data_IF_321861684102
#
_entry.id   IF_321861684102
#
_cell.length_a   1.000
_cell.length_b   1.000
_cell.length_c   1.000
_cell.angle_alpha   90.00
_cell.angle_beta   90.00
_cell.angle_gamma   90.00
#
_symmetry.space_group_name_H-M   'P 1'
#
loop_
_entity.id
_entity.type
_entity.pdbx_description
1 polymer ?
#
# COMPACT_ATOMS: atom_id res chain seq x y z
N UNK A 1 0.78 10.80 28.32
CA UNK A 1 0.95 11.46 26.81
C UNK A 1 1.56 13.22 27.22
N UNK A 2 1.04 13.94 28.54
CA UNK A 2 1.61 15.33 28.42
C UNK A 2 2.87 15.06 29.26
N UNK A 3 2.96 14.14 30.31
CA UNK A 3 4.30 14.08 30.72
C UNK A 3 5.25 13.43 30.13
N UNK A 4 5.10 13.18 28.76
CA UNK A 4 6.03 12.81 27.61
C UNK A 4 6.68 14.08 26.87
N UNK A 5 5.30 15.27 27.17
CA UNK A 5 5.95 16.42 26.20
C UNK A 5 6.13 17.53 27.47
N UNK A 6 5.69 17.40 28.48
CA UNK A 6 5.82 18.38 29.76
C UNK A 6 6.33 17.65 30.62
N UNK A 7 7.82 17.95 31.17
CA UNK A 7 7.99 19.44 30.86
C UNK A 7 9.11 19.34 29.95
N UNK A 8 9.09 19.94 28.23
CA UNK A 8 9.95 20.36 27.15
C UNK A 8 11.43 20.17 27.81
N UNK A 9 11.97 20.23 28.92
CA UNK A 9 13.12 20.22 29.37
C UNK A 9 13.79 18.52 29.42
N UNK A 10 12.81 17.41 29.63
CA UNK A 10 12.89 16.38 29.79
C UNK A 10 14.18 15.64 28.47
N UNK A 11 14.90 15.27 28.51
CA UNK A 11 15.74 14.76 27.25
C UNK A 11 15.37 13.56 26.62
N UNK A 12 16.13 13.79 25.29
CA UNK A 12 14.81 12.02 24.61
C UNK A 12 16.06 11.01 25.13
N UNK A 13 15.31 10.08 25.34
CA UNK A 13 16.43 8.71 25.57
C UNK A 13 15.99 7.48 24.85
N UNK A 14 16.51 6.23 25.39
CA UNK A 14 16.11 5.25 24.64
C UNK A 14 14.66 4.92 24.88
N UNK A 15 13.79 5.10 25.75
CA UNK A 15 12.66 4.53 26.69
C UNK A 15 11.26 5.84 25.75
N UNK A 16 11.78 6.92 25.84
CA UNK A 16 10.88 7.63 25.43
C UNK A 16 11.19 8.38 23.60
N UNK A 17 12.43 7.97 22.95
CA UNK A 17 11.88 8.29 21.39
C UNK A 17 11.38 7.09 20.82
N UNK A 18 10.83 6.08 21.28
CA UNK A 18 10.31 5.25 20.48
C UNK A 18 8.97 5.19 20.57
N UNK A 19 8.35 6.15 21.61
CA UNK A 19 7.33 7.04 21.54
C UNK A 19 7.10 8.60 21.35
N UNK A 20 8.00 9.17 21.54
CA UNK A 20 7.65 10.93 21.10
C UNK A 20 8.01 10.72 19.75
N UNK A 21 8.90 10.04 19.00
CA UNK A 21 9.16 9.84 17.44
C UNK A 21 7.57 9.91 16.85
N UNK A 22 7.13 8.92 17.21
CA UNK A 22 5.77 8.47 16.11
C UNK A 22 4.87 9.85 16.22
N UNK A 23 4.91 10.14 17.89
CA UNK A 23 3.85 10.89 17.80
C UNK A 23 4.66 12.78 17.47
N UNK A 24 5.37 12.57 17.23
CA UNK A 24 6.02 14.06 16.96
C UNK A 24 5.82 13.93 15.30
N UNK A 25 5.74 12.74 14.48
CA UNK A 25 5.73 12.68 12.96
C UNK A 25 3.99 13.16 12.90
N UNK A 26 3.15 12.33 13.26
CA UNK A 26 1.97 12.04 13.11
C UNK A 26 1.23 13.32 13.83
N UNK A 27 1.46 14.15 14.44
CA UNK A 27 0.89 15.81 14.96
C UNK A 27 2.39 16.53 14.47
N UNK A 28 2.98 16.24 13.80
CA UNK A 28 4.00 17.36 13.02
C UNK A 28 4.27 18.41 14.08
N UNK A 29 5.42 17.90 14.92
CA UNK A 29 5.69 18.48 15.92
C UNK A 29 7.26 18.54 15.51
N UNK A 30 8.12 19.52 14.53
CA UNK A 30 9.17 19.97 14.46
C UNK A 30 10.05 20.24 15.29
N UNK A 31 9.57 20.84 16.23
CA UNK A 31 10.97 20.81 17.14
C UNK A 31 10.94 19.28 17.82
N UNK A 32 10.32 18.77 18.90
CA UNK A 32 10.68 16.89 18.87
C UNK A 32 10.92 16.13 17.95
N UNK A 33 10.31 16.64 16.51
CA UNK A 33 11.22 15.52 15.58
C UNK A 33 12.88 15.90 15.46
N UNK A 34 13.29 16.90 15.75
CA UNK A 34 14.52 17.66 15.82
C UNK A 34 15.12 16.98 17.32
N UNK A 35 14.67 17.10 17.88
CA UNK A 35 15.47 16.95 19.26
C UNK A 35 15.11 14.79 19.00
N UNK A 36 14.44 13.90 18.77
CA UNK A 36 14.81 13.09 18.02
C UNK A 36 15.65 12.42 17.66
N UNK A 37 15.90 13.22 16.45
CA UNK A 37 16.96 13.38 14.97
C UNK A 37 18.41 13.63 15.72
N UNK A 38 18.09 14.68 16.50
CA UNK A 38 19.49 14.94 17.35
C UNK A 38 20.16 13.44 17.81
N UNK A 39 19.01 12.72 19.38
CA UNK A 39 19.51 11.96 19.59
C UNK A 39 19.83 11.01 19.04
N UNK A 40 18.72 10.58 18.05
CA UNK A 40 19.19 9.24 17.23
C UNK A 40 20.92 9.55 16.58
N UNK A 41 21.06 10.66 16.14
CA UNK A 41 22.33 10.75 15.47
C UNK A 41 23.28 10.09 16.24
N UNK A 42 23.48 10.72 17.27
CA UNK A 42 24.25 10.07 18.73
C UNK A 42 24.48 8.82 18.58
N UNK A 43 23.20 8.29 18.78
CA UNK A 43 22.96 7.10 19.14
C UNK A 43 23.15 5.60 18.50
N UNK A 44 24.06 5.06 19.11
CA UNK A 44 24.61 3.47 18.30
C UNK A 44 23.51 2.48 17.96
N UNK A 45 22.31 3.16 16.70
CA UNK A 45 21.96 1.46 16.60
C UNK A 45 22.61 1.73 15.35
N UNK A 46 22.39 -0.06 15.17
CA UNK A 46 22.25 -0.52 13.53
C UNK A 46 21.87 -0.14 12.37
N UNK A 47 23.24 0.27 11.70
CA UNK A 47 23.39 1.02 10.25
C UNK A 47 21.70 1.13 9.80
N UNK A 48 21.26 -0.25 9.57
CA UNK A 48 20.02 -0.02 8.45
C UNK A 48 18.69 0.37 9.20
N UNK A 49 19.10 -0.34 10.69
CA UNK A 49 17.89 0.46 11.52
C UNK A 49 17.81 1.88 11.65
N UNK A 50 18.78 2.28 11.70
CA UNK A 50 19.05 4.19 11.76
C UNK A 50 18.35 4.67 10.11
N UNK A 51 18.92 4.24 9.51
CA UNK A 51 18.08 4.75 8.08
C UNK A 51 16.69 4.17 7.85
N UNK A 52 16.21 2.78 8.40
CA UNK A 52 14.93 2.75 8.43
C UNK A 52 14.23 3.40 9.41
N UNK A 53 14.64 4.12 10.53
CA UNK A 53 14.00 5.12 11.18
C UNK A 53 13.80 6.60 10.39
N UNK A 54 14.97 7.02 9.98
CA UNK A 54 15.36 7.96 8.91
C UNK A 54 14.31 8.02 7.94
N UNK A 55 14.27 7.16 7.63
CA UNK A 55 13.35 7.17 5.97
C UNK A 55 11.87 7.39 6.48
N UNK A 56 11.43 6.57 7.42
CA UNK A 56 9.93 5.78 8.32
C UNK A 56 9.40 7.58 8.17
N UNK A 57 10.26 8.51 9.31
CA UNK A 57 9.75 9.60 9.88
C UNK A 57 10.48 10.53 9.23
N UNK A 58 10.96 10.43 8.13
CA UNK A 58 11.56 11.40 7.27
C UNK A 58 12.53 12.82 7.82
N UNK A 59 13.32 11.97 8.74
CA UNK A 59 14.37 12.82 9.47
C UNK A 59 15.41 12.62 8.13
N UNK A 60 15.78 13.88 7.45
CA UNK A 60 16.07 13.93 6.48
C UNK A 60 17.79 14.28 6.76
N UNK A 61 17.79 15.14 7.52
CA UNK A 61 19.55 15.29 8.32
C UNK A 61 19.98 14.09 8.96
N UNK A 62 19.47 12.94 9.08
CA UNK A 62 19.45 12.03 9.84
C UNK A 62 20.18 11.00 8.30
N UNK A 63 19.37 10.83 7.77
CA UNK A 63 19.59 9.96 6.68
C UNK A 63 21.00 10.63 5.65
N UNK A 64 21.04 12.10 5.62
CA UNK A 64 22.47 12.24 4.84
C UNK A 64 23.53 12.23 5.76
N UNK A 65 23.56 12.18 6.90
CA UNK A 65 24.68 11.61 8.21
C UNK A 65 24.78 10.03 7.89
N UNK A 66 23.50 9.47 7.78
CA UNK A 66 23.82 7.59 7.14
C UNK A 66 24.47 7.39 6.31
N UNK A 67 23.71 8.31 5.13
CA UNK A 67 24.49 7.79 3.95
C UNK A 67 26.50 8.54 3.25
N UNK A 68 26.40 9.68 4.25
CA UNK A 68 28.10 9.93 4.37
C UNK A 68 28.82 8.90 4.71
N UNK A 69 28.60 8.49 5.80
CA UNK A 69 29.03 7.89 6.59
C UNK A 69 29.40 6.54 6.21
N UNK A 70 28.76 5.88 4.93
CA UNK A 70 28.34 4.71 4.59
C UNK A 70 29.88 5.26 3.48
N UNK A 71 30.86 3.48 3.90
CA UNK A 71 31.82 3.09 2.95
C UNK A 71 31.45 2.43 1.56
N UNK A 72 31.73 2.86 0.07
CA UNK A 72 31.03 1.91 -1.14
C UNK A 72 31.66 0.15 -0.76
N UNK A 73 31.21 -0.46 -1.30
CA UNK A 73 31.25 -2.00 -0.83
C UNK A 73 31.27 -2.48 0.60
N UNK A 74 30.22 -1.61 1.39
CA UNK A 74 30.07 -1.81 2.65
C UNK A 74 28.73 -3.02 2.52
N UNK A 75 29.47 -3.74 3.48
CA UNK A 75 28.16 -4.99 3.96
C UNK A 75 27.26 -5.03 4.62
N UNK A 76 26.12 -4.26 3.19
CA UNK A 76 24.82 -3.92 4.00
C UNK A 76 23.58 -5.02 3.54
N UNK A 77 22.81 -5.54 4.16
CA UNK A 77 21.96 -6.86 4.73
C UNK A 77 20.74 -6.04 3.36
N UNK A 78 20.93 -6.50 2.34
CA UNK A 78 19.78 -6.48 1.25
C UNK A 78 18.92 -6.93 1.29
N UNK A 79 18.85 -8.22 1.80
CA UNK A 79 18.00 -9.28 2.63
C UNK A 79 16.73 -9.23 3.22
N UNK A 80 17.16 -8.15 4.16
CA UNK A 80 16.67 -7.82 5.57
C UNK A 80 15.27 -7.45 5.29
N UNK A 81 14.29 -7.68 6.26
CA UNK A 81 13.10 -6.67 6.51
C UNK A 81 13.15 -5.22 6.57
N UNK A 82 14.45 -4.66 7.33
CA UNK A 82 14.12 -3.68 7.50
C UNK A 82 14.88 -3.06 5.59
N UNK A 83 15.25 -3.51 5.32
CA UNK A 83 15.75 -2.69 3.90
C UNK A 83 14.70 -2.74 2.63
N UNK A 84 13.62 -4.29 2.72
CA UNK A 84 12.89 -4.26 1.94
C UNK A 84 11.70 -3.40 2.32
N UNK A 85 11.20 -2.52 3.82
CA UNK A 85 10.52 -2.21 4.29
C UNK A 85 10.63 -0.12 3.36
N UNK A 86 11.94 -0.30 3.33
CA UNK A 86 12.57 1.00 2.94
C UNK A 86 11.76 2.00 1.71
N UNK A 87 11.96 3.10 1.31
CA UNK A 87 11.13 3.70 0.26
C UNK A 87 12.19 3.36 -0.95
N UNK A 88 11.33 3.23 -2.10
CA UNK A 88 12.04 3.04 -3.22
C UNK A 88 13.83 4.20 -3.57
N UNK A 89 13.27 5.24 -3.25
CA UNK A 89 14.32 6.38 -2.88
C UNK A 89 15.62 6.01 -2.25
N UNK A 90 15.05 5.51 -0.76
CA UNK A 90 16.32 5.42 -0.06
C UNK A 90 17.03 4.14 -0.56
N UNK A 91 16.20 3.57 -1.20
CA UNK A 91 16.90 1.94 -1.72
C UNK A 91 18.01 2.49 -2.76
N UNK A 92 17.11 3.13 -3.24
CA UNK A 92 18.15 4.23 -4.69
C UNK A 92 19.37 4.51 -4.35
N UNK A 93 19.07 5.52 -3.18
CA UNK A 93 20.41 6.14 -2.49
C UNK A 93 21.33 5.37 -1.36
N UNK A 94 20.75 4.13 -1.18
CA UNK A 94 22.24 3.22 -1.06
C UNK A 94 22.69 2.88 -1.77
N UNK A 95 22.13 2.44 -2.64
CA UNK A 95 22.47 1.55 -3.70
C UNK A 95 23.62 2.28 -4.35
N UNK A 96 23.34 3.90 -4.99
CA UNK A 96 24.21 4.89 -5.39
C UNK A 96 25.76 4.67 -4.73
N UNK A 97 25.58 4.80 -3.18
CA UNK A 97 26.54 4.85 -2.33
C UNK A 97 27.31 3.51 -2.23
N UNK A 98 26.66 2.36 -2.40
CA UNK A 98 27.34 1.30 -2.78
C UNK A 98 28.33 1.02 -3.81
N UNK A 99 27.52 1.57 -4.87
CA UNK A 99 28.59 1.79 -6.22
C UNK A 99 29.33 2.67 -6.27
N UNK A 100 29.56 3.54 -5.55
CA UNK A 100 30.82 4.87 -5.13
C UNK A 100 30.14 5.93 -5.75
N UNK A 101 29.03 6.58 -5.96
CA UNK A 101 28.68 7.89 -6.18
C UNK A 101 28.71 8.64 -4.66
N UNK A 102 28.57 10.19 -4.93
CA UNK A 102 29.04 10.86 -3.45
C UNK A 102 27.76 11.13 -2.84
N UNK A 103 27.95 11.45 -1.46
CA UNK A 103 26.67 11.49 -1.04
C UNK A 103 26.44 12.69 -0.89
N UNK A 104 24.64 12.38 -0.83
CA UNK A 104 23.50 13.83 -1.32
C UNK A 104 23.62 14.81 -0.19
N UNK A 105 24.26 16.39 -0.84
CA UNK A 105 24.31 17.28 -0.17
C UNK A 105 23.05 17.22 1.15
N UNK A 106 21.94 17.06 0.27
CA UNK A 106 20.24 17.58 0.51
C UNK A 106 19.59 16.33 0.04
N UNK A 107 18.69 16.23 0.78
CA UNK A 107 17.59 14.27 0.22
C UNK A 107 16.42 15.29 -0.23
N UNK A 108 16.63 15.53 -1.66
CA UNK A 108 15.81 16.32 -2.46
C UNK A 108 14.09 16.04 -1.90
N UNK A 109 13.54 16.82 -1.48
CA UNK A 109 12.13 16.45 -1.69
C UNK A 109 11.25 16.29 -2.71
N UNK A 110 10.27 15.55 -2.49
CA UNK A 110 9.70 15.50 -3.79
C UNK A 110 9.15 16.58 -4.28
N UNK A 111 8.81 16.76 -5.32
CA UNK A 111 8.20 18.47 -5.91
C UNK A 111 6.89 18.44 -5.06
N UNK A 112 6.54 19.60 -4.63
CA UNK A 112 5.11 19.80 -3.73
C UNK A 112 4.45 20.06 -5.62
N UNK A 113 5.37 21.02 -6.06
CA UNK A 113 4.75 21.70 -7.38
C UNK A 113 5.78 21.84 -8.21
N UNK A 114 4.72 22.88 -9.39
CA UNK A 114 5.93 22.54 -10.84
C UNK A 114 6.59 23.72 -10.94
N UNK A 115 7.14 24.45 -9.81
CA UNK A 115 7.48 25.68 -9.74
C UNK A 115 9.31 25.49 -10.40
N UNK A 116 10.20 24.14 -10.24
CA UNK A 116 11.09 23.84 -10.83
C UNK A 116 10.80 23.94 -12.16
N UNK A 117 9.77 23.50 -13.38
CA UNK A 117 9.90 23.14 -14.16
C UNK A 117 9.31 24.41 -15.03
N UNK A 118 9.19 25.45 -14.79
CA UNK A 118 8.86 26.85 -15.15
C UNK A 118 9.78 27.36 -15.71
N UNK A 119 11.03 27.53 -15.36
CA UNK A 119 12.30 27.72 -16.26
C UNK A 119 13.05 26.92 -16.75
N UNK A 120 13.54 27.01 -17.64
CA UNK A 120 14.76 26.45 -18.35
C UNK A 120 15.61 25.83 -17.64
N UNK A 121 16.35 24.96 -17.64
CA UNK A 121 17.54 24.29 -17.01
C UNK A 121 18.36 23.39 -17.92
N UNK A 122 19.85 23.10 -17.30
CA UNK A 122 20.42 21.76 -18.14
C UNK A 122 19.65 20.42 -18.73
N UNK A 123 19.13 20.40 -17.20
CA UNK A 123 18.12 19.11 -17.44
C UNK A 123 17.30 18.92 -17.78
N UNK A 124 16.25 20.04 -17.56
CA UNK A 124 15.00 20.55 -17.98
C UNK A 124 14.93 21.29 -19.66
N UNK A 125 15.39 21.34 -20.63
CA UNK A 125 15.31 21.75 -21.33
C UNK A 125 14.43 21.59 -22.86
N UNK A 126 13.78 21.17 -22.86
CA UNK A 126 12.51 21.11 -23.95
C UNK A 126 10.98 21.88 -23.15
N UNK A 127 10.40 22.34 -24.04
CA UNK A 127 9.11 23.00 -23.28
C UNK A 127 7.95 22.03 -23.99
N UNK A 128 7.22 21.99 -22.93
CA UNK A 128 5.84 21.23 -22.86
C UNK A 128 4.89 22.18 -22.69
N UNK A 129 3.74 22.19 -23.21
CA UNK A 129 2.58 23.05 -23.68
C UNK A 129 1.50 21.87 -23.25
N UNK A 130 0.73 22.17 -21.73
CA UNK A 130 -0.30 22.25 -21.64
C UNK A 130 -1.88 22.35 -22.12
N UNK A 131 -2.67 21.53 -22.22
CA UNK A 131 -3.90 21.92 -23.01
C UNK A 131 -4.64 23.23 -22.49
N UNK A 132 -4.36 23.54 -21.30
CA UNK A 132 -4.57 25.24 -21.38
C UNK A 132 -3.72 26.38 -21.28
N UNK A 133 -2.73 26.04 -22.24
CA UNK A 133 -1.70 26.95 -22.49
C UNK A 133 -0.24 27.05 -21.36
N UNK A 134 -0.46 26.84 -20.49
CA UNK A 134 0.90 26.63 -19.52
C UNK A 134 2.16 26.28 -19.91
N UNK A 135 2.93 26.84 -20.00
CA UNK A 135 3.93 25.72 -20.56
C UNK A 135 5.31 25.36 -18.99
N UNK A 136 5.97 24.32 -19.10
CA UNK A 136 6.92 23.70 -18.40
C UNK A 136 8.03 23.39 -19.36
N UNK A 137 9.28 23.61 -18.54
CA UNK A 137 10.36 22.63 -19.37
C UNK A 137 10.48 21.47 -18.45
N UNK A 138 11.14 20.84 -19.39
CA UNK A 138 11.05 19.27 -19.01
C UNK A 138 12.27 18.72 -19.46
N UNK A 139 12.94 17.18 -19.04
CA UNK A 139 13.58 16.43 -20.03
C UNK A 139 12.63 15.63 -20.92
N UNK A 140 12.60 16.06 -22.42
CA UNK A 140 11.82 14.77 -23.17
C UNK A 140 12.28 13.43 -23.03
N UNK A 141 13.47 13.11 -22.75
CA UNK A 141 13.85 11.71 -22.62
C UNK A 141 13.07 10.82 -21.28
N UNK A 142 13.13 12.04 -20.44
CA UNK A 142 12.25 11.49 -18.95
C UNK A 142 10.64 11.14 -19.72
N UNK A 143 10.37 11.94 -20.24
CA UNK A 143 8.75 11.90 -20.69
C UNK A 143 9.22 10.91 -21.59
N UNK A 144 9.63 10.74 -22.74
CA UNK A 144 9.52 9.33 -23.14
C UNK A 144 9.74 8.02 -22.66
N UNK A 145 10.35 7.83 -21.76
CA UNK A 145 10.53 6.92 -20.85
C UNK A 145 9.41 6.40 -20.13
N UNK A 146 8.49 7.25 -19.90
CA UNK A 146 6.88 7.09 -19.38
C UNK A 146 5.37 7.37 -19.71
N UNK A 147 6.44 8.01 -21.56
CA UNK A 147 4.80 7.92 -22.87
C UNK A 147 4.60 7.56 -23.55
N UNK A 148 4.36 6.56 -24.22
CA UNK A 148 4.43 6.48 -26.07
C UNK A 148 3.70 7.78 -26.24
N UNK A 149 3.17 8.70 -25.70
CA UNK A 149 2.86 9.81 -26.55
C UNK A 149 4.17 10.80 -27.02
N UNK A 150 4.77 11.12 -25.71
CA UNK A 150 6.07 11.60 -26.03
C UNK A 150 7.26 10.86 -27.30
N UNK A 151 7.27 9.28 -26.50
CA UNK A 151 8.15 8.62 -27.33
C UNK A 151 7.91 8.84 -29.22
N UNK A 152 6.84 8.86 -29.39
CA UNK A 152 6.49 8.35 -30.55
C UNK A 152 6.83 10.29 -31.48
N UNK A 153 6.27 11.31 -30.58
CA UNK A 153 6.98 12.52 -31.11
C UNK A 153 8.20 12.85 -30.66
N UNK A 154 9.11 12.51 -30.19
CA UNK A 154 10.38 12.09 -30.40
C UNK A 154 10.89 11.66 -31.59
N UNK A 155 10.74 10.40 -31.73
CA UNK A 155 10.79 9.58 -32.98
C UNK A 155 10.69 9.92 -34.37
N UNK A 156 9.43 10.98 -34.33
CA UNK A 156 8.68 11.69 -35.56
C UNK A 156 9.33 13.00 -35.66
N UNK A 157 10.01 13.41 -34.91
CA UNK A 157 10.60 15.16 -35.38
C UNK A 157 12.48 14.67 -35.42
N UNK A 158 12.38 14.97 -36.80
CA UNK A 158 13.81 15.19 -37.15
C UNK A 158 14.46 16.22 -36.96
N UNK A 159 14.36 17.38 -36.14
CA UNK A 159 14.88 18.55 -35.95
C UNK A 159 14.37 18.97 -34.27
N UNK A 160 15.07 19.21 -33.60
CA UNK A 160 15.11 19.47 -32.31
C UNK A 160 14.25 20.34 -31.90
N UNK A 161 12.85 19.79 -30.86
CA UNK A 161 11.39 19.95 -30.97
C UNK A 161 11.73 21.49 -29.64
N UNK A 162 11.76 22.44 -29.92
CA UNK A 162 12.14 23.38 -28.50
C UNK A 162 10.30 23.57 -28.10
N UNK A 163 9.26 23.07 -28.74
CA UNK A 163 7.87 23.39 -28.10
C UNK A 163 7.34 22.28 -28.13
N UNK A 164 6.47 21.15 -27.20
CA UNK A 164 5.80 20.10 -27.41
C UNK A 164 4.29 20.03 -26.98
N UNK A 165 3.26 19.50 -27.66
CA UNK A 165 1.81 19.94 -27.05
C UNK A 165 1.80 19.04 -26.51
N UNK A 166 0.96 19.21 -25.57
CA UNK A 166 0.23 17.53 -24.56
C UNK A 166 -0.93 17.67 -24.00
N UNK A 167 -2.13 16.78 -24.05
CA UNK A 167 -3.68 16.28 -24.47
C UNK A 167 -4.21 16.49 -22.65
N UNK A 168 -2.95 16.91 -22.07
CA UNK A 168 -3.48 17.17 -20.15
C UNK A 168 -3.62 18.58 -20.28
N UNK A 169 -4.19 18.73 -19.37
CA UNK A 169 -5.16 20.23 -18.69
C UNK A 169 -3.36 20.56 -17.77
N UNK A 170 -3.80 21.54 -17.43
CA UNK A 170 -2.66 21.93 -15.97
C UNK A 170 -2.20 20.79 -14.91
N UNK A 171 -3.21 20.56 -14.47
CA UNK A 171 -3.65 19.97 -13.47
C UNK A 171 -3.11 18.64 -13.71
N UNK A 172 -3.59 18.04 -14.61
CA UNK A 172 -3.47 16.48 -15.08
C UNK A 172 -1.77 16.30 -15.76
N UNK A 173 -1.29 17.75 -16.21
CA UNK A 173 -0.05 17.33 -16.71
C UNK A 173 0.89 17.18 -15.11
N UNK A 174 0.39 18.76 -14.38
CA UNK A 174 1.05 18.29 -13.28
C UNK A 174 1.37 17.13 -12.44
N UNK A 175 0.27 16.03 -12.14
CA UNK A 175 0.40 15.53 -11.54
C UNK A 175 1.11 13.94 -12.18
N UNK A 176 0.81 14.32 -13.68
CA UNK A 176 2.28 13.14 -14.67
C UNK A 176 3.85 13.36 -14.09
N UNK A 177 4.14 14.94 -14.33
CA UNK A 177 5.42 15.12 -13.82
C UNK A 177 5.84 14.64 -12.90
N UNK A 178 5.31 15.04 -11.60
CA UNK A 178 5.57 14.80 -10.43
C UNK A 178 5.28 13.20 -10.08
N UNK A 179 4.70 12.69 -11.12
CA UNK A 179 4.66 11.59 -10.77
C UNK A 179 5.85 10.44 -11.01
N UNK A 180 6.64 10.99 -12.75
CA UNK A 180 7.79 10.18 -13.37
C UNK A 180 8.99 11.00 -13.09
N UNK A 181 8.94 12.56 -12.59
CA UNK A 181 10.15 12.80 -12.57
C UNK A 181 11.01 12.44 -10.91
N UNK A 182 12.59 12.48 -11.21
CA UNK A 182 12.86 12.19 -10.17
C UNK A 182 13.45 13.66 -9.24
N UNK A 183 13.04 13.72 -7.70
CA UNK A 183 12.38 12.40 -6.93
C UNK A 183 10.84 12.07 -7.25
N UNK A 184 10.34 11.12 -7.02
CA UNK A 184 9.03 10.98 -7.70
C UNK A 184 7.80 11.05 -6.52
N UNK A 185 6.27 11.65 -7.07
CA UNK A 185 5.58 12.09 -5.89
C UNK A 185 4.98 10.37 -5.26
N UNK A 186 4.99 10.19 -4.10
CA UNK A 186 4.02 8.96 -4.41
C UNK A 186 2.74 8.71 -4.30
N UNK A 187 2.34 7.93 -4.96
CA UNK A 187 1.03 7.68 -5.48
C UNK A 187 0.30 6.75 -3.88
N UNK A 188 -1.23 7.42 -4.18
CA UNK A 188 -1.89 6.88 -2.85
C UNK A 188 -3.20 7.47 -3.27
N UNK A 189 -4.13 7.08 -2.33
CA UNK A 189 -5.26 7.11 -2.10
C UNK A 189 -6.55 8.25 -2.50
N UNK A 190 -5.31 9.66 -2.00
CA UNK A 190 -5.72 11.14 -2.17
C UNK A 190 -5.42 11.29 -3.72
N UNK A 191 -4.31 11.09 -4.27
CA UNK A 191 -3.76 11.51 -5.86
C UNK A 191 -3.80 10.48 -7.03
N UNK A 192 -4.37 9.40 -6.66
CA UNK A 192 -4.17 8.47 -8.10
C UNK A 192 -5.72 8.54 -8.69
N UNK A 193 -6.58 9.46 -8.49
CA UNK A 193 -7.05 10.07 -9.46
C UNK A 193 -7.11 10.71 -10.30
N UNK A 194 -5.96 11.76 -10.38
CA UNK A 194 -5.69 12.72 -11.23
C UNK A 194 -4.36 12.19 -11.67
N UNK A 195 -3.28 11.45 -11.22
CA UNK A 195 -2.47 10.70 -11.70
C UNK A 195 -2.79 9.45 -12.79
N UNK A 196 -4.24 8.88 -12.48
CA UNK A 196 -4.54 8.11 -13.68
C UNK A 196 -4.98 8.24 -14.17
N UNK A 197 -5.92 9.30 -14.58
CA UNK A 197 -6.32 10.48 -15.85
C UNK A 197 -5.29 10.66 -16.54
N UNK A 198 -4.16 11.10 -16.27
CA UNK A 198 -3.50 11.43 -16.87
C UNK A 198 -2.29 10.91 -17.83
N UNK A 199 -2.04 9.38 -16.64
CA UNK A 199 -1.51 8.36 -17.14
C UNK A 199 -2.04 7.58 -18.34
N UNK A 200 -3.30 7.85 -18.25
CA UNK A 200 -4.03 7.12 -19.54
C UNK A 200 -3.95 8.35 -20.68
N UNK A 201 -4.50 9.23 -20.35
CA UNK A 201 -3.76 10.96 -21.79
C UNK A 201 -2.36 10.39 -22.28
N UNK A 202 -1.60 10.28 -21.52
CA UNK A 202 -0.22 9.87 -21.63
C UNK A 202 0.26 9.09 -22.19
N UNK A 203 -0.95 7.77 -22.44
CA UNK A 203 -0.34 6.87 -22.48
C UNK A 203 1.01 6.12 -21.89
N UNK A 204 0.70 5.96 -20.80
CA UNK A 204 2.02 5.72 -19.77
C UNK A 204 1.78 4.01 -19.14
N UNK A 205 2.28 2.91 -20.01
CA UNK A 205 2.21 1.69 -19.32
C UNK A 205 2.40 1.63 -17.80
N UNK A 206 3.36 2.09 -18.15
CA UNK A 206 4.10 1.76 -16.06
C UNK A 206 3.28 2.47 -15.45
N UNK A 207 2.98 3.48 -15.31
CA UNK A 207 2.33 4.38 -14.70
C UNK A 207 0.96 4.01 -14.32
N UNK A 208 0.46 3.55 -15.82
CA UNK A 208 -1.06 2.46 -15.38
C UNK A 208 -1.05 1.65 -14.56
N UNK A 209 0.05 0.85 -14.64
CA UNK A 209 0.14 -0.34 -14.30
C UNK A 209 0.37 -0.24 -12.53
N UNK A 210 1.17 1.13 -12.17
CA UNK A 210 1.52 1.09 -10.48
C UNK A 210 0.29 1.50 -10.22
N UNK A 211 -0.78 2.48 -10.85
CA UNK A 211 -1.85 2.91 -10.65
C UNK A 211 -3.34 1.69 -10.41
N UNK A 212 -2.89 0.61 -11.04
CA UNK A 212 -3.63 -0.22 -11.28
C UNK A 212 -3.29 -1.61 -10.10
N UNK A 213 -2.01 -1.38 -9.60
CA UNK A 213 -1.61 -2.47 -8.44
C UNK A 213 -2.44 -1.62 -7.45
N UNK A 214 -2.48 -0.64 -7.03
CA UNK A 214 -3.31 0.21 -5.93
C UNK A 214 -4.40 -0.18 -5.76
N UNK A 215 -5.35 0.36 -6.69
CA UNK A 215 -6.69 -0.12 -6.57
C UNK A 215 -6.95 -1.29 -6.64
N UNK A 216 -6.23 -2.39 -6.78
CA UNK A 216 -6.27 -3.98 -6.80
C UNK A 216 -5.86 -4.57 -5.63
N UNK A 217 -5.39 -3.48 -4.99
CA UNK A 217 -4.59 -3.83 -3.60
C UNK A 217 -5.87 -3.79 -1.85
N UNK A 218 -5.86 -4.93 -1.48
CA UNK A 218 -6.67 -5.41 -0.76
C UNK A 218 -6.70 -4.14 0.79
N UNK A 219 -5.43 -3.92 0.60
CA UNK A 219 -5.17 -2.63 2.10
C UNK A 219 -5.78 -1.01 1.44
N UNK A 220 -5.92 -0.99 0.35
CA UNK A 220 -6.70 0.31 -0.39
C UNK A 220 -8.06 0.55 0.73
N UNK A 221 -8.07 1.73 1.17
CA UNK A 221 -9.68 2.39 1.77
C UNK A 221 -10.36 2.61 0.63
N UNK A 222 -10.20 2.64 -0.38
CA UNK A 222 -11.21 3.54 -1.28
C UNK A 222 -12.27 2.11 -1.54
N UNK A 223 -13.37 2.45 -1.74
CA UNK A 223 -14.35 1.60 -2.26
C UNK A 223 -14.68 0.90 -3.10
N UNK A 224 -14.61 -0.20 -3.43
CA UNK A 224 -14.91 -0.83 -5.00
C UNK A 224 -15.38 -0.09 -6.37
N UNK A 225 -16.55 0.38 -5.52
CA UNK A 225 -17.16 0.88 -6.53
C UNK A 225 -16.08 2.36 -7.44
N UNK A 226 -15.51 2.66 -6.38
CA UNK A 226 -14.61 4.27 -6.85
C UNK A 226 -13.35 3.16 -7.57
N UNK A 227 -12.73 2.27 -6.97
CA UNK A 227 -11.73 1.43 -7.82
C UNK A 227 -12.12 1.13 -9.37
N UNK A 228 -13.50 0.74 -9.97
CA UNK A 228 -14.10 0.25 -10.56
C UNK A 228 -14.44 1.45 -11.79
N UNK A 229 -15.03 2.63 -10.86
CA UNK A 229 -14.89 4.10 -12.08
C UNK A 229 -13.84 4.33 -12.68
N UNK A 230 -12.59 4.29 -11.82
CA UNK A 230 -11.47 4.88 -12.28
C UNK A 230 -10.83 4.01 -13.18
N UNK A 231 -10.72 2.58 -13.10
CA UNK A 231 -10.43 2.07 -14.00
C UNK A 231 -11.00 1.70 -15.30
N UNK A 232 -12.17 1.99 -15.27
CA UNK A 232 -13.88 1.97 -16.24
C UNK A 232 -12.86 3.10 -17.24
N UNK A 233 -13.20 4.66 -16.63
CA UNK A 233 -12.66 5.23 -17.50
C UNK A 233 -11.44 5.78 -17.67
N UNK A 234 -10.57 4.81 -17.55
CA UNK A 234 -8.98 4.57 -18.34
C UNK A 234 -8.56 3.42 -18.95
N UNK A 235 -9.94 2.86 -19.22
CA UNK A 235 -10.12 1.84 -20.05
C UNK A 235 -9.29 0.44 -19.75
N UNK A 236 -9.36 0.26 -18.73
CA UNK A 236 -8.49 -0.71 -18.02
C UNK A 236 -9.35 -1.78 -17.79
N UNK A 237 -10.18 -1.86 -19.02
CA UNK A 237 -11.12 -3.14 -18.55
C UNK A 237 -10.65 -4.56 -18.41
N UNK A 238 -9.37 -4.80 -18.61
CA UNK A 238 -9.02 -6.00 -18.60
C UNK A 238 -8.97 -6.56 -16.73
N UNK A 239 -9.30 -5.02 -15.67
CA UNK A 239 -8.92 -5.67 -14.54
C UNK A 239 -10.29 -5.36 -13.91
N UNK A 240 -10.89 -5.21 -14.81
CA UNK A 240 -12.79 -5.14 -14.18
C UNK A 240 -12.87 -6.59 -13.04
N UNK A 241 -12.83 -7.66 -13.56
CA UNK A 241 -13.53 -9.04 -13.35
C UNK A 241 -12.76 -8.97 -11.98
N UNK A 242 -11.07 -8.67 -11.54
CA UNK A 242 -10.72 -8.91 -10.63
C UNK A 242 -10.70 -7.54 -9.53
N UNK A 243 -11.18 -6.70 -9.89
CA UNK A 243 -12.12 -5.38 -8.65
C UNK A 243 -13.39 -5.80 -8.43
N UNK A 244 -14.04 -6.85 -9.29
CA UNK A 244 -15.54 -6.96 -8.96
C UNK A 244 -15.79 -8.52 -7.84
N UNK A 245 -14.46 -9.09 -8.36
CA UNK A 245 -14.30 -10.24 -6.99
C UNK A 245 -14.13 -10.02 -5.84
N UNK A 246 -13.85 -8.35 -5.46
CA UNK A 246 -13.92 -8.01 -4.04
C UNK A 246 -15.21 -7.86 -3.41
N UNK A 247 -16.35 -7.89 -4.23
CA UNK A 247 -17.79 -7.59 -4.20
C UNK A 247 -18.31 -9.14 -3.96
N UNK A 248 -18.39 -9.09 -2.68
CA UNK A 248 -18.85 -10.74 -2.12
C UNK A 248 -20.67 -11.46 -1.67
N UNK A 249 -20.98 -9.95 -2.03
CA UNK A 249 -22.81 -9.66 -1.39
C UNK A 249 -23.58 -9.03 -2.78
N UNK A 250 -24.30 -9.63 -3.00
CA UNK A 250 -25.11 -9.12 -4.47
C UNK A 250 -26.08 -7.65 -4.19
N UNK A 251 -26.22 -7.36 -2.75
CA UNK A 251 -26.82 -6.17 -2.15
C UNK A 251 -26.10 -5.38 -2.63
N UNK A 252 -24.63 -5.25 -2.53
CA UNK A 252 -23.51 -4.69 -2.79
C UNK A 252 -23.55 -3.95 -4.07
N UNK A 253 -23.35 -4.67 -5.06
CA UNK A 253 -24.06 -3.95 -6.61
C UNK A 253 -25.14 -3.35 -6.84
N UNK A 254 -26.44 -3.75 -6.35
CA UNK A 254 -27.29 -3.57 -6.19
C UNK A 254 -27.66 -2.15 -5.60
N UNK A 255 -26.90 -1.58 -4.50
CA UNK A 255 -26.58 -0.26 -3.63
C UNK A 255 -25.49 0.77 -4.98
N UNK A 256 -24.74 -0.15 -5.56
CA UNK A 256 -24.03 0.59 -6.76
C UNK A 256 -24.43 0.92 -7.42
N UNK A 257 -25.96 0.23 -8.73
CA UNK A 257 -26.35 0.48 -9.39
C UNK A 257 -27.38 1.57 -9.22
N UNK A 258 -28.06 2.08 -7.91
CA UNK A 258 -28.83 3.09 -7.53
C UNK A 258 -27.42 4.85 -7.37
N UNK A 259 -26.43 4.48 -7.62
CA UNK A 259 -25.10 5.86 -7.28
C UNK A 259 -25.40 6.26 -8.59
N UNK A 260 -25.42 7.62 -8.98
CA UNK A 260 -25.56 8.49 -10.16
C UNK A 260 -23.85 8.27 -10.85
N UNK A 261 -22.90 7.86 -10.25
CA UNK A 261 -21.61 7.45 -10.95
C UNK A 261 -21.99 6.32 -11.54
N UNK A 262 -23.09 5.36 -11.80
CA UNK A 262 -23.18 4.26 -12.32
C UNK A 262 -23.79 4.44 -13.59
N UNK A 263 -24.64 5.57 -13.78
CA UNK A 263 -25.11 6.45 -15.13
C UNK A 263 -23.66 6.98 -16.28
N UNK A 264 -22.66 7.01 -15.48
CA UNK A 264 -21.33 7.59 -15.87
C UNK A 264 -20.74 6.39 -16.38
N UNK A 265 -20.63 5.28 -15.94
CA UNK A 265 -20.31 3.89 -16.08
C UNK A 265 -20.62 3.24 -17.85
N UNK A 266 -19.20 3.16 -18.90
CA UNK A 266 -19.12 2.20 -19.83
C UNK A 266 -20.26 1.35 -20.08
N UNK A 267 -20.72 0.95 -21.19
CA UNK A 267 -21.94 -0.17 -21.40
C UNK A 267 -20.94 -1.25 -20.75
N UNK A 268 -19.62 -1.57 -20.84
CA UNK A 268 -18.78 -2.95 -20.46
C UNK A 268 -19.07 -2.98 -19.06
N UNK A 269 -18.57 -1.87 -18.73
CA UNK A 269 -18.44 -1.68 -17.10
C UNK A 269 -19.89 -1.83 -16.08
N UNK A 270 -20.96 -1.78 -16.78
CA UNK A 270 -22.05 -2.00 -16.36
C UNK A 270 -22.82 -3.33 -16.68
N UNK A 271 -21.91 -4.39 -18.00
CA UNK A 271 -22.08 -5.56 -18.29
C UNK A 271 -21.24 -6.49 -17.14
N UNK A 272 -20.00 -6.06 -16.87
CA UNK A 272 -19.25 -6.79 -15.80
C UNK A 272 -19.62 -6.98 -14.22
N UNK A 273 -20.62 -5.82 -13.86
CA UNK A 273 -21.25 -5.72 -12.75
C UNK A 273 -22.47 -6.40 -12.82
N UNK A 274 -23.26 -6.74 -14.25
CA UNK A 274 -24.70 -7.99 -14.16
C UNK A 274 -24.09 -9.02 -14.64
N UNK A 275 -23.10 -9.37 -14.44
CA UNK A 275 -22.33 -10.45 -15.23
C UNK A 275 -21.54 -11.19 -13.54
N UNK A 276 -21.48 -10.47 -13.02
CA UNK A 276 -21.14 -10.63 -11.35
C UNK A 276 -21.73 -10.32 -10.45
N UNK A 277 -23.17 -9.58 -10.78
CA UNK A 277 -24.56 -10.10 -9.81
C UNK A 277 -25.16 -11.14 -10.12
N UNK A 278 -25.13 -11.70 -11.54
CA UNK A 278 -25.89 -13.06 -11.85
C UNK A 278 -24.31 -14.15 -10.97
N UNK A 279 -23.59 -14.15 -10.91
CA UNK A 279 -22.73 -15.13 -10.38
C UNK A 279 -23.24 -15.08 -8.88
N UNK A 280 -23.10 -13.87 -8.24
CA UNK A 280 -23.87 -13.92 -7.18
C UNK A 280 -25.12 -13.92 -6.91
N UNK A 281 -25.99 -13.76 -7.35
CA UNK A 281 -27.06 -14.28 -7.50
C UNK A 281 -27.69 -15.88 -7.44
N UNK A 282 -26.84 -16.56 -8.24
CA UNK A 282 -26.62 -18.31 -8.50
C UNK A 282 -25.98 -18.56 -7.09
N UNK A 283 -25.32 -18.12 -6.32
CA UNK A 283 -24.26 -18.18 -5.05
C UNK A 283 -24.26 -17.49 -4.04
N UNK A 284 -25.13 -16.95 -3.68
CA UNK A 284 -25.33 -15.80 -2.42
C UNK A 284 -24.20 -15.75 -1.45
N UNK A 285 -22.68 -15.11 -1.65
CA UNK A 285 -21.87 -15.09 -0.33
C UNK A 285 -21.39 -16.23 -0.31
N UNK A 286 -21.77 -17.39 -1.23
CA UNK A 286 -20.70 -18.94 -1.23
C UNK A 286 -19.36 -18.75 -2.04
N UNK A 287 -18.17 -18.89 -1.27
CA UNK A 287 -17.28 -19.22 -1.85
C UNK A 287 -17.08 -20.54 -2.26
N UNK A 288 -16.87 -20.67 -4.04
CA UNK A 288 -16.51 -21.76 -4.60
C UNK A 288 -15.05 -22.49 -3.66
N UNK A 289 -14.97 -23.85 -3.96
CA UNK A 289 -13.93 -24.46 -3.78
C UNK A 289 -13.87 -25.47 -4.40
N UNK A 290 -12.80 -25.80 -5.11
CA UNK A 290 -12.44 -27.06 -6.09
C UNK A 290 -11.97 -28.35 -4.74
N UNK A 291 -12.88 -29.43 -4.78
CA UNK A 291 -12.53 -30.45 -4.36
C UNK A 291 -11.34 -31.35 -4.70
N UNK A 292 -10.13 -31.45 -4.47
CA UNK A 292 -9.10 -32.06 -4.83
C UNK A 292 -9.32 -34.22 -5.26
N UNK A 293 -10.83 -34.11 -4.21
CA UNK A 293 -10.74 -35.42 -4.36
C UNK A 293 -12.00 -35.86 -5.64
N UNK A 294 -12.77 -35.37 -5.75
CA UNK A 294 -14.06 -35.70 -6.28
C UNK A 294 -14.08 -34.80 -7.86
N UNK A 295 -12.89 -33.76 -7.92
CA UNK A 295 -13.08 -32.56 -9.06
C UNK A 295 -14.23 -31.56 -8.63
N UNK A 296 -14.97 -31.67 -8.23
CA UNK A 296 -16.42 -31.18 -8.24
C UNK A 296 -15.85 -29.78 -7.31
N UNK A 297 -16.52 -28.84 -7.81
CA UNK A 297 -16.49 -27.55 -7.79
C UNK A 297 -18.09 -27.12 -6.91
N UNK A 298 -17.94 -26.60 -5.53
CA UNK A 298 -18.87 -26.67 -5.03
C UNK A 298 -18.58 -25.13 -4.06
N UNK A 299 -19.93 -24.75 -3.74
CA UNK A 299 -20.51 -23.43 -3.15
C UNK A 299 -20.84 -23.46 -1.91
N UNK A 300 -20.12 -22.90 -0.78
CA UNK A 300 -20.31 -23.13 0.86
C UNK A 300 -20.38 -22.03 1.38
N UNK A 301 -21.00 -21.78 2.31
CA UNK A 301 -21.30 -20.47 3.13
C UNK A 301 -20.13 -20.22 4.19
N UNK A 302 -19.26 -21.10 4.66
CA UNK A 302 -18.23 -21.00 5.46
C UNK A 302 -17.07 -22.50 4.50
N UNK A 303 -16.11 -21.74 4.47
CA UNK A 303 -15.03 -23.37 3.97
C UNK A 303 -15.52 -24.34 5.22
N UNK A 304 -16.52 -24.89 4.55
CA UNK A 304 -16.58 -26.51 5.48
C UNK A 304 -15.68 -27.39 5.30
N UNK A 305 -15.02 -27.35 6.21
CA UNK A 305 -14.06 -28.55 5.95
C UNK A 305 -14.22 -30.03 5.14
N UNK A 306 -15.77 -30.04 5.02
CA UNK A 306 -16.11 -31.12 4.43
C UNK A 306 -17.04 -30.90 2.85
N UNK A 307 -16.62 -31.44 1.90
CA UNK A 307 -17.00 -31.16 0.46
C UNK A 307 -18.50 -31.98 0.67
N UNK A 308 -19.55 -31.32 0.39
CA UNK A 308 -21.20 -31.96 0.27
C UNK A 308 -21.41 -32.93 -0.64
N UNK A 309 -20.63 -33.00 -1.68
CA UNK A 309 -20.86 -33.79 -2.70
C UNK A 309 -20.20 -35.11 -2.57
N UNK A 310 -18.80 -35.13 -1.48
CA UNK A 310 -18.13 -36.81 -1.60
C UNK A 310 -17.67 -36.57 -0.21
N UNK A 311 -18.14 -35.68 1.05
CA UNK A 311 -18.07 -36.13 2.47
C UNK A 311 -16.50 -35.93 2.71
N UNK A 312 -15.67 -35.32 1.57
CA UNK A 312 -14.39 -35.58 2.44
C UNK A 312 -13.82 -34.16 2.88
N UNK A 313 -12.97 -33.94 3.99
CA UNK A 313 -12.29 -33.53 4.76
C UNK A 313 -11.48 -32.64 3.70
N UNK A 314 -11.54 -31.11 2.98
CA UNK A 314 -10.62 -30.52 2.50
C UNK A 314 -9.09 -30.49 3.74
N UNK A 315 -8.31 -31.17 3.13
CA UNK A 315 -6.86 -31.36 4.01
C UNK A 315 -5.90 -30.00 2.64
N UNK A 316 -6.60 -28.63 3.16
CA UNK A 316 -6.15 -27.36 2.81
C UNK A 316 -4.98 -26.98 3.90
N UNK A 317 -3.63 -27.12 3.26
CA UNK A 317 -2.78 -26.55 4.44
C UNK A 317 -2.31 -24.99 4.49
N UNK A 318 -2.85 -24.41 3.72
CA UNK A 318 -3.14 -22.74 3.37
C UNK A 318 -3.92 -21.98 4.26
N UNK A 319 -5.12 -23.17 4.91
CA UNK A 319 -6.00 -22.21 5.96
C UNK A 319 -5.36 -21.76 7.63
N UNK A 320 -4.37 -22.73 7.75
CA UNK A 320 -3.98 -22.70 9.13
C UNK A 320 -2.64 -21.74 9.25
N UNK A 321 -2.49 -20.07 8.35
CA UNK A 321 -1.88 -19.17 8.81
C UNK A 321 -2.77 -18.01 8.84
N UNK A 322 -4.15 -18.33 8.94
CA UNK A 322 -4.86 -17.25 9.58
C UNK A 322 -6.13 -17.13 10.56
N UNK A 323 -5.86 -18.14 11.88
CA UNK A 323 -6.58 -18.15 12.97
C UNK A 323 -5.43 -17.78 14.00
N UNK A 324 -5.15 -16.97 14.29
CA UNK A 324 -4.09 -16.97 15.50
C UNK A 324 -4.15 -15.42 16.34
N UNK A 325 -5.64 -15.59 16.67
CA UNK A 325 -6.30 -14.21 17.54
C UNK A 325 -7.29 -15.01 18.42
N UNK A 326 -7.66 -14.86 19.66
CA UNK A 326 -8.26 -14.79 21.07
C UNK A 326 -8.99 -16.72 21.11
N UNK A 327 -8.24 -17.02 21.99
CA UNK A 327 -8.53 -18.60 23.11
C UNK A 327 -9.77 -17.63 23.87
N UNK A 328 -10.33 -18.48 24.01
CA UNK A 328 -11.33 -18.76 25.35
C UNK A 328 -11.56 -20.18 25.01
N UNK A 329 -11.56 -20.88 25.60
CA UNK A 329 -11.67 -22.35 25.98
C UNK A 329 -13.42 -22.67 26.70
N UNK A 330 -13.72 -23.34 26.03
CA UNK A 330 -14.86 -24.19 26.83
C UNK A 330 -15.08 -25.62 26.16
N UNK A 331 -14.66 -26.61 26.85
CA UNK A 331 -14.88 -28.09 26.68
C UNK A 331 -16.03 -28.50 27.33
N UNK A 332 -16.83 -29.00 26.66
CA UNK A 332 -17.92 -30.25 27.77
C UNK A 332 -18.24 -31.35 26.68
N UNK A 333 -17.94 -32.31 27.71
CA UNK A 333 -17.88 -33.91 27.35
C UNK A 333 -18.69 -34.33 26.18
N UNK A 334 -18.62 -35.71 25.62
CA UNK A 334 -18.88 -37.52 25.61
C UNK A 334 -18.23 -38.20 24.68
N UNK A 335 -17.48 -39.19 24.88
CA UNK A 335 -17.69 -39.89 26.01
C UNK A 335 -18.08 -41.36 25.82
N UNK A 336 -17.65 -42.15 24.53
CA UNK A 336 -17.55 -43.66 24.65
C UNK A 336 -16.09 -44.44 24.44
N UNK A 337 -15.23 -45.15 24.61
CA UNK A 337 -15.02 -46.19 25.82
C UNK A 337 -13.90 -47.19 25.42
N UNK A 338 -12.93 -47.49 26.29
CA UNK A 338 -12.29 -48.92 26.09
C UNK A 338 -11.18 -48.95 26.79
N UNK A 339 -11.79 -49.82 27.58
CA UNK A 339 -10.77 -50.50 28.13
C UNK A 339 -9.11 -50.26 28.38
N UNK A 340 -8.51 -50.14 29.66
CA UNK A 340 -7.63 -51.23 30.78
C UNK A 340 -6.98 -50.56 31.68
N UNK A 341 -7.26 -50.61 33.06
CA UNK A 341 -6.80 -51.18 33.68
C UNK A 341 -4.93 -50.29 34.55
N UNK A 342 -5.14 -49.55 35.83
CA UNK A 342 -4.41 -50.19 36.74
C UNK A 342 -4.27 -48.64 37.94
N UNK A 343 -4.52 -49.01 38.93
CA UNK A 343 -4.08 -48.59 40.47
C UNK A 343 -4.24 -47.12 40.91
N UNK A 344 -4.70 -47.16 42.07
CA UNK A 344 -4.13 -46.06 43.21
C UNK A 344 -4.39 -44.63 43.15
N UNK A 345 -5.21 -44.11 44.12
CA UNK A 345 -5.92 -43.77 45.69
C UNK A 345 -5.45 -42.97 46.07
N UNK A 346 -6.56 -42.60 46.84
CA UNK A 346 -6.18 -41.55 47.96
C UNK A 346 -7.06 -40.32 47.98
N UNK A 347 -8.28 -40.67 48.79
CA UNK A 347 -9.01 -39.76 49.97
C UNK A 347 -8.96 -38.29 49.87
N UNK A 348 -9.70 -37.21 50.02
CA UNK A 348 -10.15 -36.35 51.42
C UNK A 348 -10.77 -35.07 50.70
N UNK A 349 -12.09 -34.63 51.21
CA UNK A 349 -12.71 -34.33 51.97
C UNK A 349 -12.05 -32.82 52.51
N UNK A 350 -13.28 -31.80 52.72
CA UNK A 350 -14.39 -31.75 53.16
C UNK A 350 -14.65 -30.08 52.96
N UNK A 351 -16.22 -29.96 52.35
CA UNK A 351 -16.95 -29.44 53.20
C UNK A 351 -16.52 -27.58 53.34
N UNK A 352 -17.57 -26.62 53.46
CA UNK A 352 -18.40 -25.37 54.15
C UNK A 352 -18.43 -24.21 53.37
N UNK A 353 -19.42 -24.15 52.52
CA UNK A 353 -21.08 -23.96 52.91
C UNK A 353 -21.26 -22.21 53.35
N UNK A 354 -22.30 -21.88 52.39
CA UNK A 354 -22.65 -20.38 53.07
C UNK A 354 -22.05 -19.06 52.87
N UNK A 355 -23.12 -18.51 52.39
CA UNK A 355 -24.43 -17.78 51.27
C UNK A 355 -24.57 -16.24 51.97
N UNK A 356 -25.37 -15.72 51.72
CA UNK A 356 -26.42 -14.61 51.37
C UNK A 356 -25.90 -13.52 51.21
N UNK A 357 -26.21 -12.91 49.52
CA UNK A 357 -27.61 -11.68 49.54
C UNK A 357 -26.99 -10.50 50.56
N UNK A 358 -27.12 -9.51 50.11
CA UNK A 358 -28.13 -8.84 49.37
C UNK A 358 -27.77 -7.48 48.66
N UNK A 359 -28.98 -6.60 48.02
CA UNK A 359 -29.11 -5.33 47.80
C UNK A 359 -28.41 -4.25 48.44
N UNK A 360 -27.73 -3.23 48.16
CA UNK A 360 -28.21 -1.96 47.45
C UNK A 360 -27.12 -1.43 46.62
#
# INVERSE_FOLDING_TARGET
MLECIHPTYKAVDDQSVHILLPLAYDYQMEGLLHRCECFLISHNLPFLEKVWIADRYKLNRLLVLCLREMRPNSKVDLNGSRYYALSDRVKVLLLERLHGAAAPEEILEPPLDLEPYQRQSDVNFSAVRAKTGRLYYVNPYYMAAWSNVFEDKLCSTSSGVEEMFCPCTHEELKAFLMAIHPPQLRINETNIGPILMSACKMESPALLRKCANLLLSPHTQLSVFVRLSLLDRCFLHEMLPQCLQMVLRPENLIQMTQQTTYDCLSTRAKAAMMDRLGVLLENPGLQTHHCTRCKATNTCGAVTWMCPQCKTYSTDTSLLRNTNTNSVATTTNTGVGGTTVNQQGGYGTAVGTVGGLMNR
#
